data_IF_164764675688
#
_entry.id   IF_164764675688
#
_cell.length_a   1.000
_cell.length_b   1.000
_cell.length_c   1.000
_cell.angle_alpha   90.00
_cell.angle_beta   90.00
_cell.angle_gamma   90.00
#
_symmetry.space_group_name_H-M   'P 1'
#
loop_
_entity.id
_entity.type
_entity.pdbx_description
1 polymer ?
#
# COMPACT_ATOMS: atom_id res chain seq x y z
N UNK A 1 2.97 -7.15 -2.31
CA UNK A 1 3.25 -6.24 -0.50
C UNK A 1 1.61 -6.61 -0.03
N UNK A 2 1.33 -6.41 0.91
CA UNK A 2 -0.12 -7.10 2.33
C UNK A 2 0.13 -5.78 3.11
N UNK A 3 -1.24 -5.17 2.57
CA UNK A 3 -1.47 -4.15 3.67
C UNK A 3 -2.90 -4.63 4.67
N UNK A 4 -1.96 -3.99 6.17
CA UNK A 4 -2.78 -4.61 7.18
C UNK A 4 -3.90 -3.27 7.90
N UNK A 5 -4.50 -3.78 8.25
CA UNK A 5 -5.47 -2.58 9.31
C UNK A 5 -4.54 -2.52 10.31
N UNK A 6 -4.27 -1.13 10.89
CA UNK A 6 -3.38 -0.46 12.29
C UNK A 6 -4.63 -1.09 13.03
N UNK A 7 -5.20 -1.83 13.37
CA UNK A 7 -5.28 -3.18 14.45
C UNK A 7 -4.50 -3.61 15.48
N UNK A 8 -4.96 -4.40 16.75
CA UNK A 8 -4.37 -5.26 17.49
C UNK A 8 -4.56 -6.79 16.53
N UNK A 9 -5.09 -7.06 15.37
CA UNK A 9 -5.85 -8.33 14.78
C UNK A 9 -4.95 -7.62 13.43
N UNK A 10 -3.97 -8.99 12.56
CA UNK A 10 -4.24 -8.49 11.88
C UNK A 10 -4.75 -9.26 10.32
N UNK A 11 -5.81 -7.83 10.47
CA UNK A 11 -6.98 -7.44 9.16
C UNK A 11 -6.63 -7.14 8.24
N UNK A 12 -5.82 -7.88 6.83
CA UNK A 12 -6.22 -8.08 5.64
C UNK A 12 -6.48 -6.58 5.11
N UNK A 13 -6.25 -5.66 4.39
CA UNK A 13 -7.34 -4.66 3.79
C UNK A 13 -6.89 -4.56 2.38
N UNK A 14 -5.56 -5.26 1.80
CA UNK A 14 -5.27 -5.41 0.36
C UNK A 14 -4.07 -5.87 0.32
N UNK A 15 -3.92 -6.31 -0.75
CA UNK A 15 -2.90 -6.92 -1.20
C UNK A 15 -2.26 -6.46 -2.97
N UNK A 16 -1.49 -6.10 -3.30
CA UNK A 16 -0.79 -5.31 -4.73
C UNK A 16 0.50 -6.15 -5.11
N UNK A 17 0.31 -6.70 -6.18
CA UNK A 17 1.73 -7.15 -6.57
C UNK A 17 2.57 -5.85 -7.23
N UNK A 18 3.66 -5.82 -6.83
CA UNK A 18 4.56 -4.64 -7.56
C UNK A 18 5.20 -4.67 -8.10
N UNK A 19 5.88 -5.96 -8.38
CA UNK A 19 6.55 -6.55 -9.65
C UNK A 19 8.30 -6.04 -9.85
N UNK A 20 8.83 -5.45 -8.63
CA UNK A 20 10.01 -5.32 -8.54
C UNK A 20 10.52 -5.49 -6.63
N UNK A 21 11.33 -4.86 -6.27
CA UNK A 21 12.04 -5.40 -4.74
C UNK A 21 11.68 -4.15 -4.20
N UNK A 22 11.20 -3.73 -3.09
CA UNK A 22 10.95 -2.42 -2.68
C UNK A 22 12.15 -1.88 -1.69
N UNK A 23 12.33 -0.71 -2.40
CA UNK A 23 13.93 -0.20 -1.75
C UNK A 23 13.63 0.85 -0.36
N UNK A 24 12.29 1.73 -0.18
CA UNK A 24 12.65 2.26 1.07
C UNK A 24 11.19 2.02 2.03
N UNK A 25 10.87 2.45 3.24
CA UNK A 25 10.32 2.19 4.01
C UNK A 25 8.94 2.48 3.68
N UNK A 26 7.34 2.21 3.20
CA UNK A 26 6.28 2.88 2.46
C UNK A 26 5.79 3.95 3.69
N UNK A 27 5.10 4.96 2.59
CA UNK A 27 4.59 5.97 4.03
C UNK A 27 3.27 6.43 3.37
N UNK A 28 2.38 6.16 4.65
CA UNK A 28 1.20 6.80 4.59
C UNK A 28 0.77 8.08 4.81
N UNK A 29 0.55 8.95 3.76
CA UNK A 29 0.15 10.49 3.33
C UNK A 29 -1.13 10.53 2.86
N UNK A 30 -2.30 11.43 3.45
CA UNK A 30 -3.27 12.12 2.98
C UNK A 30 -3.91 11.24 2.13
N UNK A 31 -4.29 9.86 2.83
CA UNK A 31 -5.11 9.46 2.61
C UNK A 31 -4.84 7.82 1.40
N UNK A 32 -3.22 8.18 0.88
CA UNK A 32 -2.29 7.45 0.03
C UNK A 32 -1.42 6.99 0.86
N UNK A 33 -1.09 5.48 0.32
CA UNK A 33 0.07 5.11 0.68
C UNK A 33 0.95 5.11 -0.28
N UNK A 34 2.37 5.43 -0.22
CA UNK A 34 3.25 5.51 -1.31
C UNK A 34 4.69 4.47 -0.70
N UNK A 35 4.81 3.77 -2.15
CA UNK A 35 5.72 2.18 -1.93
C UNK A 35 6.66 2.78 -3.20
N UNK A 36 7.82 2.39 -2.67
CA UNK A 36 8.71 3.11 -3.73
C UNK A 36 9.71 1.55 -3.51
N UNK A 37 9.94 1.06 -5.01
CA UNK A 37 10.42 -0.01 -5.30
C UNK A 37 11.83 -0.02 -6.62
N UNK A 38 12.75 -0.21 -6.58
CA UNK A 38 13.91 -0.20 -7.63
C UNK A 38 13.65 0.38 -8.69
N UNK A 39 12.49 0.46 -9.01
CA UNK A 39 12.11 1.00 -11.05
C UNK A 39 10.77 1.81 -10.81
N UNK A 40 10.22 2.03 -9.53
CA UNK A 40 8.67 2.68 -9.85
C UNK A 40 8.94 2.89 -8.20
N UNK A 41 7.93 4.54 -8.16
CA UNK A 41 6.96 4.98 -7.10
C UNK A 41 5.32 4.59 -7.34
N UNK A 42 4.69 3.91 -6.51
CA UNK A 42 3.40 3.29 -6.54
C UNK A 42 2.88 4.66 -5.62
N UNK A 43 1.87 4.61 -5.45
CA UNK A 43 0.20 5.49 -5.35
C UNK A 43 -0.79 4.63 -5.34
N UNK A 44 -0.60 3.93 -3.71
CA UNK A 44 -1.86 3.28 -3.68
C UNK A 44 -2.92 3.50 -2.68
N UNK A 45 -4.18 3.99 -2.91
CA UNK A 45 -5.04 4.40 -2.14
C UNK A 45 -6.55 3.36 -2.20
N UNK A 46 -7.29 3.86 -0.97
CA UNK A 46 -8.81 2.61 -1.28
C UNK A 46 -9.49 3.35 -2.58
N UNK A 47 -9.99 2.00 -3.43
CA UNK A 47 -10.91 2.35 -4.01
C UNK A 47 -12.50 3.02 -3.39
N UNK A 48 -12.77 3.96 -3.86
CA UNK A 48 -14.18 4.44 -3.93
C UNK A 48 -14.90 4.10 -4.50
N UNK A 49 -15.43 2.77 -4.38
CA UNK A 49 -16.97 2.32 -4.70
C UNK A 49 -18.19 3.27 -4.47
N UNK A 50 -18.15 4.05 -5.61
CA UNK A 50 -19.49 4.57 -5.45
C UNK A 50 -20.72 3.47 -5.40
N UNK A 51 -21.24 3.61 -4.84
CA UNK A 51 -23.17 2.89 -4.71
C UNK A 51 -23.63 2.85 -6.14
#
# INVERSE_FOLDING_TARGET
FLTFAASREKRLLGEVALGAAISATPVAANGVLYVATMTHLYAVRQSSASP
#
